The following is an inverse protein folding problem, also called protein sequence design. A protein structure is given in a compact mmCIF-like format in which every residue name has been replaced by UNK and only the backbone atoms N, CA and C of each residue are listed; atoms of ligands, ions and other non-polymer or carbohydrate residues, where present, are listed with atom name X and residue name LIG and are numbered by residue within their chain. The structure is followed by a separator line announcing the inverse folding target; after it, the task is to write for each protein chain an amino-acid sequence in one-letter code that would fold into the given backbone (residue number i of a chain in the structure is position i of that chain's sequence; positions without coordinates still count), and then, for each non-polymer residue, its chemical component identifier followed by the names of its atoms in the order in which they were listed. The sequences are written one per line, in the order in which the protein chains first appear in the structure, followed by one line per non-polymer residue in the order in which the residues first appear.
data_IF_954545411359
#
_entry.id   IF_954545411359
#
_cell.length_a   1.000
_cell.length_b   1.000
_cell.length_c   1.000
_cell.angle_alpha   90.00
_cell.angle_beta   90.00
_cell.angle_gamma   90.00
#
_symmetry.space_group_name_H-M   'P 1'
#
loop_
_entity.id
_entity.type
_entity.pdbx_description
1 polymer ?
#
# COMPACT_ATOMS: atom_id res chain seq x y z
N UNK A 1 48.03 23.69 -15.19
CA UNK A 1 47.44 22.23 -15.08
C UNK A 1 46.19 21.76 -15.86
N UNK A 2 46.26 21.53 -17.05
CA UNK A 2 45.45 21.05 -17.73
C UNK A 2 44.09 20.53 -17.26
N UNK A 3 43.24 20.95 -17.14
CA UNK A 3 41.76 20.02 -16.66
C UNK A 3 41.36 19.14 -18.20
N UNK A 4 41.33 18.06 -17.29
CA UNK A 4 40.97 16.40 -18.06
C UNK A 4 39.77 16.33 -17.36
N UNK A 5 38.78 16.34 -18.03
CA UNK A 5 37.52 16.38 -17.38
C UNK A 5 36.96 14.66 -17.45
N UNK A 6 36.54 14.11 -16.29
CA UNK A 6 35.86 12.97 -15.86
C UNK A 6 35.49 12.39 -17.43
N UNK A 7 35.82 10.75 -17.32
CA UNK A 7 34.78 10.19 -18.09
C UNK A 7 33.22 10.49 -18.06
N UNK A 8 32.45 10.20 -18.82
CA UNK A 8 30.92 10.59 -18.53
C UNK A 8 30.01 9.82 -17.90
N UNK A 9 30.81 8.43 -17.08
CA UNK A 9 30.37 7.89 -16.47
C UNK A 9 30.97 7.46 -14.94
N UNK A 10 31.53 8.63 -14.95
CA UNK A 10 32.18 8.20 -13.21
C UNK A 10 31.41 9.27 -12.16
N UNK A 11 30.11 9.55 -12.63
CA UNK A 11 29.57 10.56 -11.33
C UNK A 11 28.85 9.52 -11.08
N UNK A 12 29.76 9.48 -9.59
CA UNK A 12 29.41 9.01 -8.14
C UNK A 12 28.13 9.82 -8.27
N UNK A 13 27.14 9.58 -6.84
CA UNK A 13 26.57 10.58 -6.03
C UNK A 13 27.45 12.07 -5.89
N UNK A 14 26.61 13.12 -6.39
CA UNK A 14 27.09 14.57 -5.84
C UNK A 14 27.96 14.29 -4.78
N UNK A 15 29.31 14.96 -4.52
CA UNK A 15 30.05 14.89 -3.01
C UNK A 15 29.20 15.35 -2.41
N UNK A 16 29.38 15.27 -0.94
CA UNK A 16 28.17 16.21 0.17
C UNK A 16 28.93 17.32 0.34
N UNK A 17 27.78 18.35 0.11
CA UNK A 17 28.46 19.34 0.66
C UNK A 17 29.54 19.74 2.02
N UNK A 18 30.10 20.58 1.76
CA UNK A 18 30.36 20.87 2.67
C UNK A 18 30.10 20.91 4.83
N UNK A 19 30.14 20.15 5.60
CA UNK A 19 29.60 19.78 6.65
C UNK A 19 28.06 18.94 6.85
N UNK A 20 28.38 18.25 5.68
CA UNK A 20 27.55 16.90 5.40
C UNK A 20 28.21 15.54 5.36
N UNK A 21 28.46 14.81 6.46
CA UNK A 21 28.66 13.45 7.06
C UNK A 21 27.88 12.90 5.94
N UNK A 22 28.63 11.62 5.22
CA UNK A 22 28.24 11.00 4.29
C UNK A 22 26.73 9.83 5.15
N UNK A 23 25.53 10.11 4.08
CA UNK A 23 24.65 9.16 4.46
C UNK A 23 25.22 7.40 4.86
N UNK A 24 25.06 6.86 6.05
CA UNK A 24 25.76 5.75 6.17
C UNK A 24 24.64 4.73 5.57
N UNK A 25 24.91 3.61 4.98
CA UNK A 25 24.63 2.41 4.46
C UNK A 25 23.35 2.12 4.58
N UNK A 26 22.45 2.17 3.55
CA UNK A 26 21.07 1.88 3.74
C UNK A 26 20.65 0.69 4.77
N UNK A 27 19.79 1.11 5.75
CA UNK A 27 19.46 -0.08 6.10
C UNK A 27 18.54 -1.39 5.88
N UNK A 28 18.63 -2.46 6.18
CA UNK A 28 17.83 -3.59 5.80
C UNK A 28 16.77 -3.30 5.77
N UNK A 29 15.80 -2.59 6.59
CA UNK A 29 14.53 -2.45 7.57
C UNK A 29 13.77 -1.14 6.73
N UNK A 30 14.72 -0.52 5.46
CA UNK A 30 14.07 0.24 4.56
C UNK A 30 14.04 -0.52 3.81
N UNK A 31 14.60 -0.88 2.85
CA UNK A 31 14.26 -1.91 1.93
C UNK A 31 13.51 -2.90 2.16
N UNK A 32 13.47 -3.45 3.09
CA UNK A 32 12.22 -4.55 3.33
C UNK A 32 10.82 -3.90 3.36
N UNK A 33 10.70 -2.46 3.93
CA UNK A 33 9.53 -1.72 3.92
C UNK A 33 8.80 -1.23 2.32
N UNK A 34 10.46 -0.86 1.89
CA UNK A 34 9.73 -0.48 0.69
C UNK A 34 9.25 -1.78 -0.36
N UNK A 35 10.26 -3.10 -0.23
CA UNK A 35 9.34 -4.07 -0.68
C UNK A 35 7.93 -4.54 -0.28
N UNK A 36 7.60 -4.47 0.78
CA UNK A 36 6.11 -4.92 1.49
C UNK A 36 5.70 -3.92 0.68
N UNK A 37 5.81 -2.52 0.68
CA UNK A 37 4.93 -1.40 0.27
C UNK A 37 4.36 -1.67 -0.93
N UNK A 38 5.53 -2.26 -2.20
CA UNK A 38 5.31 -2.52 -3.16
C UNK A 38 4.52 -3.89 -3.55
N UNK A 39 4.79 -4.51 -2.50
CA UNK A 39 3.89 -5.39 -2.20
C UNK A 39 1.93 -5.78 -2.38
N UNK A 40 2.00 -4.84 -1.60
CA UNK A 40 0.44 -3.75 -1.30
C UNK A 40 0.26 -3.63 -2.13
N UNK A 41 0.94 -2.32 -3.08
CA UNK A 41 0.26 -2.04 -4.20
C UNK A 41 0.03 -2.85 -5.46
N UNK A 42 0.45 -4.10 -5.25
CA UNK A 42 0.31 -5.42 -6.59
C UNK A 42 -0.73 -6.30 -6.31
N UNK A 43 -0.86 -6.17 -4.63
CA UNK A 43 -2.32 -6.96 -4.02
C UNK A 43 -2.90 -6.25 -4.29
N UNK A 44 -3.31 -4.65 -4.29
CA UNK A 44 -4.46 -3.86 -4.36
C UNK A 44 -4.62 -3.92 -6.14
N UNK A 45 -4.09 -4.33 -6.96
CA UNK A 45 -4.29 -4.49 -8.26
C UNK A 45 -4.55 -6.15 -8.07
N UNK A 46 -4.22 -6.85 -8.16
CA UNK A 46 -4.34 -8.11 -8.05
C UNK A 46 -6.25 -8.46 -7.63
N UNK A 47 -6.49 -7.63 -6.20
CA UNK A 47 -7.86 -7.56 -5.47
C UNK A 47 -8.52 -6.78 -6.80
N UNK A 48 -8.63 -5.86 -7.27
CA UNK A 48 -9.12 -4.99 -8.37
C UNK A 48 -9.48 -5.74 -9.62
N UNK A 49 -8.74 -6.75 -9.97
CA UNK A 49 -8.69 -7.82 -10.79
C UNK A 49 -9.90 -8.86 -10.59
N UNK A 50 -9.53 -9.46 -9.74
CA UNK A 50 -10.41 -10.23 -9.53
C UNK A 50 -11.88 -9.56 -8.56
N UNK A 51 -11.87 -8.44 -8.24
CA UNK A 51 -13.13 -8.00 -8.25
C UNK A 51 -13.59 -7.63 -9.52
N UNK A 52 -13.29 -7.16 -10.72
CA UNK A 52 -13.53 -7.09 -11.68
C UNK A 52 -14.68 -8.67 -12.58
N UNK A 53 -13.43 -9.72 -12.30
CA UNK A 53 -13.72 -10.97 -12.61
C UNK A 53 -15.25 -11.54 -11.99
N UNK A 54 -15.21 -10.92 -10.47
CA UNK A 54 -16.35 -11.79 -9.67
C UNK A 54 -17.79 -11.01 -9.48
N UNK A 55 -17.45 -9.87 -10.88
CA UNK A 55 -18.59 -9.06 -10.51
C UNK A 55 -19.84 -9.64 -10.61
N UNK A 56 -20.22 -10.94 -11.57
CA UNK A 56 -21.75 -11.56 -11.50
C UNK A 56 -21.56 -12.41 -10.11
N UNK A 57 -20.70 -12.94 -9.82
CA UNK A 57 -21.10 -13.76 -8.71
C UNK A 57 -21.51 -12.98 -7.63
N UNK A 58 -20.95 -11.57 -7.36
CA UNK A 58 -21.15 -10.81 -6.12
C UNK A 58 -22.61 -10.36 -6.18
N UNK A 59 -23.18 -10.00 -7.46
CA UNK A 59 -24.20 -9.06 -7.43
C UNK A 59 -25.53 -10.28 -7.18
N UNK A 60 -25.54 -11.69 -8.02
CA UNK A 60 -26.18 -12.59 -7.70
C UNK A 60 -26.26 -13.11 -6.00
N UNK A 61 -24.92 -12.96 -5.33
CA UNK A 61 -25.00 -13.13 -3.77
C UNK A 61 -25.55 -11.83 -2.70
N UNK A 62 -25.52 -10.71 -3.19
CA UNK A 62 -26.60 -9.52 -2.95
C UNK A 62 -28.32 -9.65 -3.62
N UNK A 63 -27.87 -9.86 -4.27
CA UNK A 63 -29.57 -9.83 -4.93
C UNK A 63 -30.35 -11.02 -3.92
N UNK A 64 -29.62 -11.95 -3.55
CA UNK A 64 -30.03 -13.48 -2.95
C UNK A 64 -30.50 -12.98 -1.15
N UNK A 65 -28.96 -12.33 -0.82
CA UNK A 65 -29.22 -12.03 0.53
C UNK A 65 -30.70 -10.56 0.65
N UNK A 66 -30.74 -9.77 -0.18
CA UNK A 66 -31.60 -8.66 -0.56
C UNK A 66 -33.18 -9.51 -0.31
N UNK A 67 -32.90 -10.28 -1.40
CA UNK A 67 -34.58 -10.98 -0.91
C UNK A 67 -34.85 -11.74 0.36
N UNK A 68 -33.95 -12.30 0.70
CA UNK A 68 -33.79 -13.01 1.99
C UNK A 68 -34.24 -12.26 2.93
N UNK A 69 -34.05 -10.82 2.84
CA UNK A 69 -33.94 -9.57 3.89
C UNK A 69 -35.11 -8.68 3.54
N UNK A 70 -36.06 -9.10 2.48
CA UNK A 70 -37.07 -7.68 1.95
C UNK A 70 -37.06 -6.88 1.41
N UNK A 71 -35.81 -6.39 1.10
CA UNK A 71 -34.73 -5.11 0.69
C UNK A 71 -35.06 -5.17 -0.76
N UNK A 72 -35.37 -3.92 -1.23
CA UNK A 72 -35.46 -3.90 -2.79
C UNK A 72 -33.77 -2.84 -3.00
N UNK A 73 -33.39 -3.88 -3.88
CA UNK A 73 -31.58 -3.66 -4.52
C UNK A 73 -32.15 -2.12 -5.53
N UNK A 74 -31.89 -0.74 -4.83
CA UNK A 74 -31.25 0.36 -5.74
C UNK A 74 -30.49 -0.22 -6.95
N UNK A 75 -30.67 -1.12 -8.12
CA UNK A 75 -29.62 -1.26 -9.24
C UNK A 75 -28.83 -0.01 -9.43
N UNK A 76 -29.26 1.03 -9.62
CA UNK A 76 -28.10 2.24 -9.81
C UNK A 76 -27.05 2.45 -8.93
N UNK A 77 -26.51 1.51 -7.83
CA UNK A 77 -25.62 1.80 -7.02
C UNK A 77 -24.66 0.94 -7.37
N UNK A 78 -24.77 -0.01 -7.95
CA UNK A 78 -23.51 -1.21 -8.14
C UNK A 78 -22.01 -0.90 -8.90
N UNK A 79 -22.92 -0.14 -10.01
CA UNK A 79 -21.60 -0.06 -11.17
C UNK A 79 -20.88 0.79 -10.47
N UNK A 80 -21.57 2.32 -10.27
CA UNK A 80 -20.68 3.44 -9.37
C UNK A 80 -19.94 3.19 -8.52
N UNK A 81 -20.51 2.57 -7.05
CA UNK A 81 -19.36 1.86 -6.38
C UNK A 81 -18.38 1.40 -6.47
N UNK A 82 -18.77 0.60 -7.76
CA UNK A 82 -17.31 -0.38 -8.00
C UNK A 82 -16.54 0.12 -8.69
N UNK A 83 -16.65 1.44 -9.66
CA UNK A 83 -15.68 2.32 -10.14
C UNK A 83 -15.27 2.95 -9.07
N UNK A 84 -16.16 3.72 -8.38
CA UNK A 84 -15.09 4.21 -7.34
C UNK A 84 -14.32 3.80 -6.47
N UNK A 85 -14.78 2.48 -6.12
CA UNK A 85 -13.48 1.55 -5.26
C UNK A 85 -12.04 1.25 -6.05
N UNK A 86 -12.20 1.02 -7.54
CA UNK A 86 -11.11 0.67 -8.08
C UNK A 86 -10.63 1.95 -8.59
N UNK A 87 -11.19 3.13 -8.68
CA UNK A 87 -10.05 4.57 -9.01
C UNK A 87 -9.63 4.71 -7.46
N UNK A 88 -10.08 4.10 -6.69
CA UNK A 88 -10.21 4.49 -5.00
C UNK A 88 -8.58 3.87 -4.56
N UNK A 89 -8.51 2.54 -4.70
CA UNK A 89 -7.65 1.43 -5.13
C UNK A 89 -6.36 2.03 -6.12
N UNK A 90 -6.31 2.60 -7.33
CA UNK A 90 -5.43 2.71 -8.15
C UNK A 90 -4.76 4.22 -7.74
N UNK A 91 -5.38 5.05 -6.66
CA UNK A 91 -5.04 6.17 -5.82
C UNK A 91 -3.81 5.44 -4.94
N UNK A 92 -4.34 4.88 -4.24
CA UNK A 92 -3.42 3.91 -2.82
C UNK A 92 -2.46 3.45 -3.70
N UNK A 93 -2.32 2.25 -4.67
CA UNK A 93 -1.25 2.01 -5.42
C UNK A 93 -0.52 2.92 -5.65
N UNK A 94 -0.74 3.31 -6.28
CA UNK A 94 0.26 5.05 -6.67
C UNK A 94 1.00 5.81 -5.63
N UNK A 95 0.16 5.78 -4.32
CA UNK A 95 0.60 6.53 -2.79
C UNK A 95 1.59 5.38 -2.62
N UNK A 96 1.28 4.04 -2.77
CA UNK A 96 2.16 3.02 -1.93
C UNK A 96 3.58 3.06 -2.94
N UNK A 97 3.40 3.05 -4.31
CA UNK A 97 4.64 3.35 -4.49
C UNK A 97 5.50 4.75 -4.46
N UNK A 98 4.86 6.01 -4.26
CA UNK A 98 5.15 7.25 -4.19
C UNK A 98 6.04 7.22 -2.33
N UNK A 99 5.50 6.44 -1.73
CA UNK A 99 5.79 6.02 -0.10
C UNK A 99 6.78 5.32 -0.64
N UNK A 100 6.89 4.31 -1.29
CA UNK A 100 8.05 3.38 -1.19
C UNK A 100 9.58 4.07 -1.56
N UNK A 101 9.35 5.14 -2.47
CA UNK A 101 10.85 6.23 -3.43
C UNK A 101 11.24 6.88 -1.89
N UNK A 102 9.81 7.30 -1.21
CA UNK A 102 9.91 8.63 -0.52
C UNK A 102 10.97 8.01 0.97
N UNK A 103 10.39 6.94 1.05
CA UNK A 103 10.93 5.77 1.91
C UNK A 103 12.70 5.30 2.29
N UNK A 104 12.70 4.87 0.96
CA UNK A 104 14.32 4.83 0.21
C UNK A 104 15.34 5.82 0.10
N UNK A 105 14.55 7.49 -0.24
CA UNK A 105 15.15 8.80 -0.08
C UNK A 105 15.38 9.01 1.47
N UNK A 106 15.24 8.63 2.63
CA UNK A 106 15.23 8.76 3.60
C UNK A 106 14.74 9.90 3.87
N UNK A 107 13.30 10.55 3.62
CA UNK A 107 12.68 11.59 3.98
C UNK A 107 11.84 11.47 5.60
N UNK A 108 12.18 12.15 6.45
CA UNK A 108 11.20 12.46 7.63
C UNK A 108 10.02 12.34 7.41
N UNK A 109 8.88 13.13 6.61
CA UNK A 109 8.07 13.18 6.32
C UNK A 109 7.72 11.79 5.55
N UNK A 110 8.07 11.16 4.83
CA UNK A 110 7.67 10.29 4.38
C UNK A 110 7.17 8.86 5.40
N UNK A 111 7.70 8.75 6.63
CA UNK A 111 7.65 8.25 7.54
C UNK A 111 6.02 8.41 7.85
N UNK A 112 5.76 9.65 8.50
CA UNK A 112 4.47 9.90 9.16
C UNK A 112 3.38 9.99 8.10
N UNK A 113 3.67 10.09 6.18
CA UNK A 113 2.67 9.76 5.60
C UNK A 113 2.15 8.08 5.32
N UNK A 114 3.42 7.35 5.13
CA UNK A 114 3.03 5.98 5.68
C UNK A 114 2.55 5.40 6.74
N UNK A 115 2.20 6.07 7.88
CA UNK A 115 1.47 5.52 8.99
C UNK A 115 0.01 6.06 8.41
N UNK A 116 -0.23 6.90 8.29
CA UNK A 116 -1.72 7.78 7.94
C UNK A 116 -2.36 7.05 6.51
N UNK A 117 -1.56 6.94 5.55
CA UNK A 117 -1.92 6.16 4.48
C UNK A 117 -1.65 4.47 4.40
N UNK A 118 -1.21 4.03 5.49
CA UNK A 118 -1.55 2.77 6.01
C UNK A 118 -2.47 2.54 6.51
N UNK A 119 -2.73 3.04 7.54
CA UNK A 119 -4.39 3.56 8.55
C UNK A 119 -5.05 3.54 7.56
N UNK A 120 -4.80 4.49 6.86
CA UNK A 120 -6.46 4.62 5.87
C UNK A 120 -6.81 3.69 5.02
N UNK A 121 -5.62 2.81 4.34
CA UNK A 121 -5.78 2.09 3.66
C UNK A 121 -6.66 0.76 4.15
N UNK A 122 -6.14 0.50 5.43
CA UNK A 122 -6.47 -0.17 5.96
C UNK A 122 -7.95 -0.18 6.39
N UNK A 123 -8.74 0.67 6.92
CA UNK A 123 -9.63 1.05 7.05
C UNK A 123 -10.98 0.49 5.50
N UNK A 124 -10.14 1.40 4.49
CA UNK A 124 -10.77 1.49 3.44
C UNK A 124 -10.90 0.23 2.91
N UNK A 125 -9.96 -0.51 2.91
CA UNK A 125 -9.83 -2.13 2.13
C UNK A 125 -9.99 -2.95 3.03
N UNK A 126 -8.92 -3.29 4.06
CA UNK A 126 -9.25 -4.58 5.13
C UNK A 126 -10.62 -4.64 5.43
N UNK A 127 -10.92 -3.17 6.86
CA UNK A 127 -12.02 -3.48 7.48
C UNK A 127 -13.50 -3.52 6.35
N UNK A 128 -13.25 -2.90 5.52
CA UNK A 128 -14.22 -2.68 4.67
C UNK A 128 -14.82 -4.11 3.82
N UNK A 129 -13.76 -4.28 3.65
CA UNK A 129 -14.10 -6.03 2.84
C UNK A 129 -14.10 -7.31 3.85
N UNK A 130 -13.59 -7.43 5.08
CA UNK A 130 -14.19 -8.34 6.38
C UNK A 130 -15.36 -8.27 6.57
N UNK A 131 -15.66 -6.97 6.67
CA UNK A 131 -17.19 -6.76 6.80
C UNK A 131 -18.33 -6.80 5.87
N UNK A 132 -17.87 -6.97 4.82
CA UNK A 132 -18.90 -7.14 3.54
C UNK A 132 -18.89 -8.62 3.83
N UNK A 133 -17.62 -9.06 3.69
CA UNK A 133 -17.56 -10.34 3.46
C UNK A 133 -18.51 -11.24 4.52
N UNK A 134 -18.53 -10.82 5.92
CA UNK A 134 -19.03 -11.20 7.40
C UNK A 134 -20.96 -11.41 6.64
N UNK A 135 -21.45 -10.33 6.11
CA UNK A 135 -22.64 -9.81 5.88
C UNK A 135 -23.09 -11.14 4.90
N UNK A 136 -22.23 -11.23 3.75
CA UNK A 136 -22.59 -12.13 2.66
C UNK A 136 -22.29 -13.38 2.61
N UNK A 137 -21.26 -13.60 3.32
CA UNK A 137 -20.74 -15.26 2.87
C UNK A 137 -21.47 -16.13 2.83
N UNK A 138 -22.22 -16.55 3.14
CA UNK A 138 -23.50 -17.96 3.15
C UNK A 138 -23.80 -17.73 1.62
N UNK A 139 -23.82 -16.59 0.82
CA UNK A 139 -24.47 -16.44 -0.39
C UNK A 139 -22.99 -17.23 -1.09
N UNK A 140 -22.02 -16.61 -1.13
CA UNK A 140 -20.74 -16.75 -2.06
C UNK A 140 -19.91 -18.12 -2.38
N UNK A 141 -19.02 -18.41 -3.57
CA UNK A 141 -18.75 -19.85 -3.32
C UNK A 141 -17.50 -19.61 -2.57
N UNK A 142 -16.89 -20.72 -2.18
CA UNK A 142 -16.38 -21.12 -1.45
C UNK A 142 -14.78 -20.77 -2.08
N UNK A 143 -14.98 -20.93 -2.75
CA UNK A 143 -13.30 -20.30 -3.24
C UNK A 143 -13.32 -19.07 -3.34
N UNK A 144 -13.88 -18.37 -3.88
CA UNK A 144 -14.35 -17.19 -3.82
C UNK A 144 -14.10 -16.39 -2.08
N UNK A 145 -15.12 -17.10 -0.90
CA UNK A 145 -14.91 -17.14 0.37
C UNK A 145 -13.23 -17.10 0.89
N UNK A 146 -12.55 -18.15 0.21
CA UNK A 146 -10.94 -18.75 0.60
C UNK A 146 -9.95 -17.63 -0.13
N UNK A 147 -10.05 -17.28 -1.20
CA UNK A 147 -9.79 -16.13 -1.85
C UNK A 147 -9.66 -14.55 -0.96
N UNK A 148 -10.38 -14.10 -1.29
CA UNK A 148 -11.03 -13.12 0.14
C UNK A 148 -10.88 -12.88 1.52
N UNK A 149 -10.63 -14.10 1.76
CA UNK A 149 -9.82 -14.13 3.82
C UNK A 149 -8.61 -14.31 3.35
N UNK A 150 -7.73 -14.73 2.39
CA UNK A 150 -6.27 -15.32 2.36
C UNK A 150 -5.74 -13.36 1.86
N UNK A 151 -6.34 -12.63 0.86
CA UNK A 151 -6.21 -11.21 0.53
C UNK A 151 -6.27 -10.80 1.57
N UNK A 152 -7.23 -10.44 2.34
CA UNK A 152 -7.96 -9.83 3.60
C UNK A 152 -6.66 -9.53 5.15
N UNK A 153 -5.85 -10.96 4.74
CA UNK A 153 -5.01 -11.52 5.65
C UNK A 153 -3.67 -11.28 5.34
N UNK A 154 -3.37 -11.21 3.91
CA UNK A 154 -2.17 -10.81 3.30
C UNK A 154 -1.65 -8.73 3.54
N UNK A 155 -3.06 -8.61 3.69
CA UNK A 155 -3.20 -6.94 3.47
C UNK A 155 -3.00 -6.35 4.64
N UNK A 156 -3.75 -7.07 5.98
CA UNK A 156 -3.43 -6.32 7.25
C UNK A 156 -2.10 -6.78 7.69
N UNK A 157 -1.60 -8.22 7.43
CA UNK A 157 -0.31 -8.50 7.59
C UNK A 157 0.78 -7.48 7.33
N UNK A 158 0.69 -7.32 5.98
CA UNK A 158 1.34 -6.33 5.34
C UNK A 158 1.36 -4.98 6.07
N UNK A 159 0.05 -4.06 5.98
CA UNK A 159 0.18 -2.99 6.76
C UNK A 159 0.52 -3.29 8.01
N UNK A 160 0.63 -3.94 9.09
CA UNK A 160 1.25 -4.12 10.11
C UNK A 160 2.68 -4.21 10.51
N UNK A 161 3.21 -4.83 8.89
CA UNK A 161 4.57 -4.94 8.95
C UNK A 161 5.35 -3.88 8.01
N UNK A 162 4.71 -3.09 7.66
CA UNK A 162 4.88 -1.48 7.33
C UNK A 162 5.04 -1.07 8.60
N UNK A 163 3.60 -0.75 9.31
CA UNK A 163 4.08 -0.09 10.30
C UNK A 163 4.99 -0.03 11.44
N UNK A 164 5.43 -1.12 11.67
CA UNK A 164 6.34 -2.51 12.25
C UNK A 164 8.01 -2.15 11.97
N UNK A 165 8.01 -2.20 10.64
CA UNK A 165 9.21 -2.13 10.25
C UNK A 165 9.38 -0.26 10.45
N UNK A 166 8.53 0.36 9.71
CA UNK A 166 9.35 1.61 10.07
C UNK A 166 8.77 2.24 11.48
N UNK A 167 8.72 1.84 12.70
CA UNK A 167 8.50 2.15 13.78
C UNK A 167 9.44 1.55 14.82
N UNK A 168 10.11 0.70 13.97
CA UNK A 168 11.93 0.16 14.45
C UNK A 168 13.04 1.53 14.77
N UNK A 169 13.95 1.21 15.66
CA UNK A 169 14.76 2.43 15.99
C UNK A 169 15.77 2.67 15.11
N UNK A 170 16.06 1.15 14.92
CA UNK A 170 16.94 1.75 13.31
C UNK A 170 16.49 2.49 11.92
N UNK A 171 15.02 2.01 11.64
CA UNK A 171 14.52 3.14 10.67
C UNK A 171 14.51 4.16 11.16
N UNK A 172 14.42 4.55 12.53
CA UNK A 172 13.91 6.24 12.95
C UNK A 172 15.39 7.01 12.83
N UNK A 173 16.81 6.16 12.87
CA UNK A 173 18.02 6.45 13.14
C UNK A 173 18.19 7.05 11.80
N UNK A 174 17.84 6.17 10.86
CA UNK A 174 18.20 6.86 9.14
C UNK A 174 17.28 7.56 9.04
N UNK A 175 16.40 8.64 9.63
CA UNK A 175 15.40 9.25 8.84
C UNK A 175 15.84 10.44 9.70
N UNK A 176 16.48 10.57 10.82
CA UNK A 176 17.35 11.42 11.48
C UNK A 176 18.18 12.25 10.98
N UNK A 177 17.58 13.94 10.93
CA UNK A 177 18.38 14.60 9.63
C UNK A 177 20.52 14.87 10.46
N UNK A 178 21.46 14.62 9.81
CA UNK A 178 22.41 14.62 10.32
C UNK A 178 22.78 15.95 11.03
N UNK A 179 23.21 16.09 12.00
CA UNK A 179 23.81 17.04 13.05
C UNK A 179 24.14 17.82 12.35
N UNK A 180 23.72 19.41 12.13
CA UNK A 180 24.52 20.50 11.40
C UNK A 180 26.02 20.55 12.47
N UNK A 181 26.88 19.98 11.68
CA UNK A 181 27.74 20.19 12.37
C UNK A 181 28.66 22.05 12.22
N UNK A 182 28.63 22.63 13.11
CA UNK A 182 28.70 24.06 13.19
C UNK A 182 30.39 23.82 13.37
#
# INVERSE_FOLDING_TARGET
MTYNPPPPGAAGPPPPLPGQAPRGPRPATVTMAAYVLVGEAVLLLLGAVVSLLAQDTIKEATDKYLDDQNLTSSSTNGTASQVFGIVFGLIFAAAFIGLALGVLRGANVARIIAWVVSGLALCCVGVSTAFSLAVISKYLPGGYLAYSYLVTFLELAGFVAIIVLLALPASNAYFRKPAAGY
#
